data_IF_752551481303
#
_entry.id   IF_752551481303
#
_cell.length_a   1.000
_cell.length_b   1.000
_cell.length_c   1.000
_cell.angle_alpha   90.00
_cell.angle_beta   90.00
_cell.angle_gamma   90.00
#
_symmetry.space_group_name_H-M   'P 1'
#
loop_
_entity.id
_entity.type
_entity.pdbx_description
1 polymer ?
#
# COMPACT_ATOMS: atom_id res chain seq x y z
N UNK A 1 -2.84 34.06 -8.93
CA UNK A 1 -1.58 33.62 -8.54
C UNK A 1 -0.80 32.97 -7.47
N UNK A 2 -1.49 32.81 -6.42
CA UNK A 2 -1.21 31.24 -5.01
C UNK A 2 -1.33 30.33 -6.04
N UNK A 3 -1.89 30.16 -7.17
CA UNK A 3 -2.05 28.79 -7.74
C UNK A 3 -0.67 28.18 -8.40
N UNK A 4 -0.57 29.21 -9.06
CA UNK A 4 1.42 28.68 -9.70
C UNK A 4 2.31 28.21 -8.61
N UNK A 5 2.19 29.01 -7.54
CA UNK A 5 3.01 28.28 -6.69
C UNK A 5 3.34 26.83 -6.01
N UNK A 6 1.79 26.59 -6.40
CA UNK A 6 1.69 24.86 -6.12
C UNK A 6 2.36 23.99 -7.54
N UNK A 7 2.18 24.61 -8.93
CA UNK A 7 2.83 23.84 -9.69
C UNK A 7 4.08 23.92 -9.57
N UNK A 8 4.96 24.28 -8.75
CA UNK A 8 6.88 24.83 -8.55
C UNK A 8 7.16 23.73 -7.21
N UNK A 9 6.42 23.28 -6.29
CA UNK A 9 6.37 22.65 -4.98
C UNK A 9 6.47 20.78 -5.27
N UNK A 10 6.45 20.76 -6.97
CA UNK A 10 6.57 18.79 -6.92
C UNK A 10 7.84 18.06 -7.12
N UNK A 11 8.94 18.77 -6.58
CA UNK A 11 10.22 18.62 -6.14
C UNK A 11 10.56 18.47 -4.68
N UNK A 12 9.80 18.18 -3.62
CA UNK A 12 9.99 17.34 -2.05
C UNK A 12 11.23 17.11 -2.57
N UNK A 13 12.14 17.16 -2.26
CA UNK A 13 13.65 16.48 -1.93
C UNK A 13 13.43 15.13 -1.44
N UNK A 14 13.19 13.51 -1.95
CA UNK A 14 13.53 12.68 -1.04
C UNK A 14 14.16 13.16 0.08
N UNK A 15 13.11 12.88 1.59
CA UNK A 15 14.23 13.00 2.58
C UNK A 15 15.32 11.83 3.00
N UNK A 16 16.28 12.72 2.92
CA UNK A 16 17.57 11.38 2.93
C UNK A 16 17.43 11.65 4.79
N UNK A 17 17.60 9.83 5.30
CA UNK A 17 17.64 9.78 6.15
C UNK A 17 19.08 9.65 6.83
N UNK A 18 19.39 9.97 8.25
CA UNK A 18 20.61 10.22 8.33
C UNK A 18 20.99 8.88 9.57
N UNK A 19 19.85 8.20 9.83
CA UNK A 19 19.77 6.54 10.41
C UNK A 19 18.68 5.98 10.48
N UNK A 20 19.09 4.52 10.70
CA UNK A 20 17.57 3.52 10.55
C UNK A 20 18.28 2.90 11.90
N UNK A 21 16.98 3.07 12.58
CA UNK A 21 16.49 2.41 13.30
C UNK A 21 15.83 0.82 13.58
N UNK A 22 16.14 -0.30 14.55
CA UNK A 22 15.24 -1.56 13.77
C UNK A 22 14.65 -1.95 15.35
N UNK A 23 13.40 -2.29 16.01
CA UNK A 23 13.04 -2.50 16.63
C UNK A 23 11.28 -3.54 16.62
N UNK A 24 11.28 -4.17 17.67
CA UNK A 24 9.95 -4.87 17.42
C UNK A 24 8.43 -4.29 17.57
N UNK A 25 7.97 -4.69 16.46
CA UNK A 25 6.32 -4.01 16.37
C UNK A 25 5.54 -4.26 17.30
N UNK A 26 4.57 -3.65 17.54
CA UNK A 26 3.53 -4.12 18.25
C UNK A 26 2.34 -4.75 17.49
N UNK A 27 1.33 -5.48 17.72
CA UNK A 27 0.35 -5.73 16.79
C UNK A 27 -0.47 -4.72 16.83
N UNK A 28 -0.78 -3.44 17.54
CA UNK A 28 -1.45 -2.43 16.69
C UNK A 28 -0.01 -1.46 15.90
N UNK A 29 0.85 -1.95 15.75
CA UNK A 29 1.46 -1.00 14.49
C UNK A 29 1.30 -2.18 13.53
N UNK A 30 1.07 -3.66 13.51
CA UNK A 30 1.61 -4.55 12.39
C UNK A 30 -0.10 -4.47 11.64
N UNK A 31 -1.12 -3.96 12.06
CA UNK A 31 -2.48 -3.66 11.95
C UNK A 31 -2.14 -1.99 11.34
N UNK A 32 -2.07 -1.50 11.79
CA UNK A 32 -1.74 0.15 11.56
C UNK A 32 -1.07 -0.15 9.60
N UNK A 33 -0.13 -0.51 9.60
CA UNK A 33 0.52 -1.15 7.85
C UNK A 33 -0.50 -1.85 7.28
N UNK A 34 -1.10 -2.45 7.64
CA UNK A 34 -1.84 -3.88 7.10
C UNK A 34 -3.38 -3.32 6.45
N UNK A 35 -3.54 -3.48 5.15
CA UNK A 35 -4.26 -3.05 4.22
C UNK A 35 -5.44 -3.53 4.26
N UNK A 36 -5.47 -4.76 4.75
CA UNK A 36 -6.37 -5.62 4.54
C UNK A 36 -6.28 -7.38 5.47
N UNK A 37 -6.89 -7.82 5.92
CA UNK A 37 -6.88 -9.53 6.26
C UNK A 37 -6.84 -10.54 5.44
N UNK A 38 -5.63 -11.32 4.94
CA UNK A 38 -5.96 -12.42 3.82
C UNK A 38 -6.43 -13.47 4.83
N UNK A 39 -7.59 -14.05 4.09
CA UNK A 39 -8.42 -15.26 5.21
C UNK A 39 -7.87 -16.53 4.08
N UNK A 40 -7.90 -16.68 2.89
CA UNK A 40 -7.74 -17.79 2.42
C UNK A 40 -6.39 -17.88 1.55
N UNK A 41 -5.46 -18.99 1.29
CA UNK A 41 -4.31 -18.87 0.47
C UNK A 41 -4.39 -19.06 -0.68
N UNK A 42 -5.88 -18.98 -1.35
CA UNK A 42 -5.66 -18.33 -2.85
C UNK A 42 -5.26 -16.94 -3.12
N UNK A 43 -4.53 -17.58 -4.58
CA UNK A 43 -3.92 -16.22 -5.11
C UNK A 43 -4.68 -15.41 -6.34
N UNK A 44 -4.66 -16.10 -7.20
CA UNK A 44 -5.60 -16.05 -8.60
C UNK A 44 -6.37 -17.57 -8.93
N UNK A 45 -7.13 -16.81 -10.00
CA UNK A 45 -8.10 -17.84 -10.43
C UNK A 45 -7.85 -18.50 -11.70
N UNK A 46 -7.43 -19.75 -12.19
CA UNK A 46 -6.55 -20.41 -12.83
C UNK A 46 -7.48 -20.64 -13.99
N UNK A 47 -8.52 -19.89 -14.30
CA UNK A 47 -9.59 -19.46 -15.18
C UNK A 47 -9.06 -18.11 -15.92
N UNK A 48 -9.83 -17.64 -15.12
CA UNK A 48 -9.76 -15.70 -15.39
C UNK A 48 -8.63 -15.13 -15.02
N UNK A 49 -7.73 -15.75 -14.26
CA UNK A 49 -6.57 -14.83 -14.07
C UNK A 49 -7.18 -13.58 -13.18
N UNK A 50 -8.07 -13.58 -12.50
CA UNK A 50 -8.27 -12.61 -11.25
C UNK A 50 -8.54 -12.79 -10.24
N UNK A 51 -7.90 -11.73 -9.41
CA UNK A 51 -7.51 -11.86 -8.27
C UNK A 51 -8.65 -12.43 -7.14
N UNK A 52 -8.24 -13.51 -6.32
CA UNK A 52 -9.49 -14.12 -5.49
C UNK A 52 -10.15 -13.05 -4.56
N UNK A 53 -10.97 -13.23 -4.16
CA UNK A 53 -11.69 -12.21 -3.20
C UNK A 53 -11.58 -13.07 -1.63
N UNK A 54 -10.47 -11.79 -0.84
CA UNK A 54 -10.03 -12.24 0.55
C UNK A 54 -9.05 -13.57 0.22
N UNK A 55 -8.35 -13.80 -0.97
CA UNK A 55 -6.71 -14.16 -1.31
C UNK A 55 -5.47 -14.15 -0.53
N UNK A 56 -4.65 -14.49 -0.69
CA UNK A 56 -2.97 -13.47 -0.90
C UNK A 56 -2.80 -12.55 -2.12
N UNK A 57 -3.80 -12.76 -2.90
CA UNK A 57 -3.37 -11.37 -4.03
C UNK A 57 -4.96 -10.70 -3.95
N UNK A 58 -4.77 -9.16 -3.11
CA UNK A 58 -5.77 -8.68 -3.34
C UNK A 58 -5.14 -7.13 -4.53
N UNK A 59 -5.97 -7.12 -5.33
CA UNK A 59 -5.79 -5.56 -6.08
C UNK A 59 -6.91 -5.19 -5.61
N UNK A 60 -6.22 -3.58 -4.79
CA UNK A 60 -7.14 -3.06 -4.13
C UNK A 60 -7.94 -1.75 -5.66
N UNK A 61 -7.58 -2.02 -6.92
CA UNK A 61 -7.52 -1.08 -7.89
C UNK A 61 -9.00 -2.04 -8.97
N UNK A 62 -9.05 -3.23 -8.66
CA UNK A 62 -9.82 -3.87 -9.41
C UNK A 62 -11.92 -3.63 -8.98
N UNK A 63 -11.68 -3.32 -8.09
CA UNK A 63 -13.13 -3.12 -7.58
C UNK A 63 -14.05 -1.96 -7.81
N UNK A 64 -13.29 -1.09 -8.39
CA UNK A 64 -13.56 0.58 -8.48
C UNK A 64 -13.86 0.57 -9.89
N UNK A 65 -14.12 0.44 -10.81
CA UNK A 65 -14.29 0.23 -12.25
C UNK A 65 -15.20 -0.60 -12.49
#
# INVERSE_FOLDING_TARGET
>A
MKDLLKFFKTNAPVEQFDSIKIGLASPEMIRAWSYGEVKKPETINYRTFKPERDGLVLRQDLWVR
#
